data_IF_155342672349
#
_entry.id   IF_155342672349
#
_cell.length_a   1.000
_cell.length_b   1.000
_cell.length_c   1.000
_cell.angle_alpha   90.00
_cell.angle_beta   90.00
_cell.angle_gamma   90.00
#
_symmetry.space_group_name_H-M   'P 1'
#
loop_
_entity.id
_entity.type
_entity.pdbx_description
1 polymer ?
#
# COMPACT_ATOMS: atom_id res chain seq x y z
N UNK A 1 16.34 -16.56 10.81
CA UNK A 1 15.86 -17.31 9.34
C UNK A 1 14.14 -16.25 9.40
N UNK A 2 13.70 -15.65 10.06
CA UNK A 2 12.92 -14.43 9.97
C UNK A 2 13.55 -13.15 10.00
N UNK A 3 14.43 -13.11 10.55
CA UNK A 3 15.42 -11.56 10.64
C UNK A 3 16.53 -11.35 9.30
N UNK A 4 16.24 -12.84 8.55
CA UNK A 4 17.53 -12.48 7.23
C UNK A 4 16.36 -11.70 6.35
N UNK A 5 15.26 -12.68 5.95
CA UNK A 5 14.21 -11.81 4.73
C UNK A 5 14.17 -10.36 5.36
N UNK A 6 13.64 -9.79 6.33
CA UNK A 6 13.46 -8.57 6.59
C UNK A 6 14.94 -7.91 6.05
N UNK A 7 15.83 -8.44 6.76
CA UNK A 7 17.02 -7.59 6.31
C UNK A 7 17.33 -7.67 4.84
N UNK A 8 17.26 -8.72 4.34
CA UNK A 8 16.95 -8.49 2.55
C UNK A 8 16.23 -7.70 1.98
N UNK A 9 14.91 -7.55 2.33
CA UNK A 9 14.07 -6.53 1.76
C UNK A 9 14.43 -5.30 2.24
N UNK A 10 14.70 -4.95 3.23
CA UNK A 10 15.38 -3.45 3.50
C UNK A 10 16.54 -3.49 2.84
N UNK A 11 17.69 -4.08 2.73
CA UNK A 11 18.65 -3.78 1.78
C UNK A 11 18.36 -3.75 0.07
N UNK A 12 17.49 -4.17 -0.13
CA UNK A 12 17.07 -4.14 -1.56
C UNK A 12 15.97 -2.89 -1.87
N UNK A 13 15.15 -2.15 -0.85
CA UNK A 13 14.48 -1.26 -0.82
C UNK A 13 15.34 0.22 -0.54
N UNK A 14 16.53 -0.34 0.18
CA UNK A 14 17.58 0.92 0.38
C UNK A 14 18.34 1.19 -1.07
N UNK A 15 18.69 -0.19 -1.50
CA UNK A 15 19.01 0.18 -3.12
C UNK A 15 18.16 0.45 -4.51
N UNK A 16 16.85 0.77 -3.94
CA UNK A 16 16.15 1.26 -5.20
C UNK A 16 15.68 0.03 -6.23
N UNK A 17 15.52 -1.49 -5.46
CA UNK A 17 16.42 -2.65 -6.07
C UNK A 17 14.28 -3.04 -5.84
N UNK A 18 13.66 -2.12 -6.44
CA UNK A 18 12.11 -3.09 -6.84
C UNK A 18 11.11 -4.20 -7.42
N UNK A 19 12.34 -4.42 -8.42
CA UNK A 19 11.88 -5.90 -9.12
C UNK A 19 12.76 -7.01 -8.54
N UNK A 20 13.36 -6.71 -7.79
CA UNK A 20 14.22 -7.93 -6.84
C UNK A 20 13.58 -8.42 -5.66
N UNK A 21 12.75 -7.00 -5.21
CA UNK A 21 11.57 -7.24 -4.19
C UNK A 21 10.93 -8.35 -4.02
N UNK A 22 10.33 -7.86 -5.49
CA UNK A 22 9.16 -9.02 -6.26
C UNK A 22 9.08 -10.24 -6.22
N UNK A 23 10.37 -10.41 -6.84
CA UNK A 23 10.86 -11.81 -7.15
C UNK A 23 11.14 -12.33 -5.67
N UNK A 24 11.66 -12.46 -4.92
CA UNK A 24 12.56 -12.67 -3.31
C UNK A 24 11.20 -13.89 -2.97
N UNK A 25 10.19 -13.26 -2.86
CA UNK A 25 8.57 -14.34 -2.56
C UNK A 25 7.37 -14.97 -3.45
N UNK A 26 8.50 -15.03 -5.09
CA UNK A 26 7.22 -15.46 -6.04
C UNK A 26 7.16 -17.00 -6.18
N UNK A 27 8.24 -17.49 -5.24
CA UNK A 27 7.50 -18.80 -5.42
C UNK A 27 7.53 -19.76 -3.79
N UNK A 28 8.30 -18.86 -2.63
CA UNK A 28 8.37 -19.57 -1.83
C UNK A 28 6.85 -18.86 -1.02
N UNK A 29 5.96 -19.22 -0.31
CA UNK A 29 4.73 -18.35 0.37
C UNK A 29 5.56 -18.26 1.83
N UNK A 30 6.68 -17.13 2.21
CA UNK A 30 7.35 -17.65 3.06
C UNK A 30 6.45 -16.91 4.33
N UNK A 31 6.46 -17.80 5.12
CA UNK A 31 6.09 -16.92 6.74
C UNK A 31 6.37 -15.58 7.20
N UNK A 32 7.62 -15.48 6.81
CA UNK A 32 7.86 -14.47 7.40
C UNK A 32 7.58 -13.10 6.42
N UNK A 33 7.38 -13.44 5.06
CA UNK A 33 6.94 -12.06 3.99
C UNK A 33 5.58 -11.72 4.70
N UNK A 34 4.79 -12.40 5.52
CA UNK A 34 3.34 -12.38 6.02
C UNK A 34 3.68 -11.00 6.59
N UNK A 35 4.81 -10.64 7.81
CA UNK A 35 4.80 -9.49 8.24
C UNK A 35 4.80 -8.03 7.47
N UNK A 36 5.06 -8.26 6.39
CA UNK A 36 5.77 -6.95 5.61
C UNK A 36 4.31 -6.74 4.21
N UNK A 37 4.05 -7.65 3.65
CA UNK A 37 2.53 -8.36 2.74
C UNK A 37 1.78 -9.30 2.76
N UNK A 38 0.05 -9.27 3.18
CA UNK A 38 0.09 -10.85 3.22
C UNK A 38 -0.34 -11.18 1.89
N UNK A 39 -0.21 -10.53 0.96
CA UNK A 39 -0.17 -11.02 -0.44
C UNK A 39 1.02 -10.30 -1.22
N UNK A 40 2.14 -11.38 -1.51
CA UNK A 40 2.62 -10.33 -2.52
C UNK A 40 3.04 -10.09 -3.85
N UNK A 41 3.08 -9.24 -4.10
CA UNK A 41 2.58 -8.72 -5.83
C UNK A 41 3.58 -9.37 -6.54
N UNK A 42 2.90 -9.79 -7.83
CA UNK A 42 3.24 -10.16 -8.74
C UNK A 42 4.19 -9.04 -9.95
N UNK A 43 4.63 -8.62 -10.61
CA UNK A 43 4.83 -7.63 -11.92
C UNK A 43 3.56 -7.36 -12.73
N UNK A 44 2.64 -8.26 -13.17
CA UNK A 44 1.20 -9.01 -13.57
C UNK A 44 0.71 -8.00 -13.23
N UNK A 45 0.37 -7.68 -11.50
CA UNK A 45 -0.58 -7.31 -10.40
C UNK A 45 0.11 -5.77 -10.70
N UNK A 46 1.01 -5.35 -10.33
CA UNK A 46 1.41 -3.92 -10.77
C UNK A 46 1.11 -3.36 -11.83
N UNK A 47 1.71 -4.18 -12.96
CA UNK A 47 1.18 -3.70 -14.41
C UNK A 47 -0.80 -3.47 -14.60
N UNK A 48 -1.52 -5.08 -13.99
CA UNK A 48 -2.75 -4.28 -13.77
C UNK A 48 -2.83 -2.93 -13.31
N UNK A 49 -2.06 -2.98 -12.09
CA UNK A 49 -2.89 -1.33 -11.37
C UNK A 49 -3.05 -0.49 -12.25
N UNK A 50 -1.38 -0.08 -12.73
CA UNK A 50 -0.84 1.02 -13.40
C UNK A 50 -1.98 1.18 -14.75
N UNK A 51 -2.37 0.27 -15.53
CA UNK A 51 -3.31 0.37 -16.68
C UNK A 51 -4.43 0.36 -16.31
N UNK A 52 -4.69 0.22 -15.45
CA UNK A 52 -6.34 0.83 -14.66
C UNK A 52 -6.59 1.98 -14.33
N UNK A 53 -5.51 2.69 -13.65
CA UNK A 53 -5.59 4.04 -12.98
C UNK A 53 -5.35 4.73 -14.41
N UNK A 54 -4.47 4.96 -14.94
CA UNK A 54 -4.29 4.95 -16.29
C UNK A 54 -5.39 5.59 -17.37
N UNK A 55 -5.98 3.97 -17.68
CA UNK A 55 -7.50 4.00 -18.40
C UNK A 55 -8.20 5.16 -17.76
N UNK A 56 -8.50 5.29 -16.85
CA UNK A 56 -9.22 6.08 -16.14
C UNK A 56 -9.00 7.62 -15.91
N UNK A 57 -7.32 7.87 -16.21
CA UNK A 57 -6.88 9.54 -16.76
C UNK A 57 -6.65 9.91 -14.83
N UNK A 58 -6.74 8.91 -14.33
CA UNK A 58 -6.22 9.43 -12.40
C UNK A 58 -4.64 9.86 -12.56
N UNK A 59 -4.26 10.56 -11.32
CA UNK A 59 -2.94 10.85 -11.35
C UNK A 59 -2.38 9.96 -9.91
N UNK A 60 -2.82 9.04 -9.75
CA UNK A 60 -2.36 8.51 -8.72
C UNK A 60 -3.09 7.56 -7.55
N UNK A 61 -2.72 6.99 -6.39
CA UNK A 61 -3.56 6.28 -5.60
C UNK A 61 -3.21 6.81 -4.14
N UNK A 62 -5.19 6.28 -3.78
CA UNK A 62 -4.55 6.78 -2.32
C UNK A 62 -4.69 5.84 -1.47
N UNK A 63 -4.06 5.32 -0.91
CA UNK A 63 -4.29 3.58 -0.11
C UNK A 63 -4.44 4.17 1.11
N UNK A 64 -5.73 3.25 1.75
CA UNK A 64 -6.29 3.44 2.85
C UNK A 64 -5.69 1.86 3.33
N UNK A 65 -5.24 1.71 4.40
CA UNK A 65 -4.75 0.66 5.22
C UNK A 65 -3.59 0.05 4.70
N UNK A 66 -2.81 1.03 4.44
CA UNK A 66 -1.08 0.70 3.33
C UNK A 66 0.10 0.05 4.66
N UNK A 67 -0.24 -0.35 5.86
CA UNK A 67 0.47 -0.83 6.55
C UNK A 67 1.36 -0.37 6.60
N UNK A 68 2.81 -1.13 6.22
CA UNK A 68 4.27 -0.78 5.97
C UNK A 68 4.18 -0.23 5.10
N UNK A 69 3.13 0.16 4.31
CA UNK A 69 3.64 0.81 2.89
C UNK A 69 4.54 0.06 1.67
N UNK A 70 5.04 -0.92 1.78
CA UNK A 70 6.18 -1.67 0.86
C UNK A 70 5.39 -1.68 -0.13
N UNK A 71 3.96 -2.33 -0.51
CA UNK A 71 3.39 -2.10 -1.94
C UNK A 71 3.43 -1.28 -2.42
N UNK A 72 2.65 -0.48 -1.68
CA UNK A 72 2.87 1.46 -1.90
C UNK A 72 3.93 1.96 -2.55
N UNK A 73 5.51 1.50 -2.19
CA UNK A 73 6.41 1.88 -2.48
C UNK A 73 6.79 1.05 -3.76
N UNK A 74 6.46 -0.18 -3.69
CA UNK A 74 6.94 -0.70 -4.81
C UNK A 74 5.57 -0.53 -6.47
N UNK A 75 4.08 0.05 -6.18
CA UNK A 75 4.05 0.41 -6.84
C UNK A 75 4.09 1.68 -7.65
N UNK A 76 4.66 3.02 -6.77
CA UNK A 76 5.16 3.79 -7.24
C UNK A 76 6.71 3.74 -7.86
N UNK A 77 7.60 3.21 -7.64
CA UNK A 77 8.70 2.65 -8.47
C UNK A 77 8.16 1.99 -9.51
N UNK A 78 7.51 0.88 -10.10
CA UNK A 78 7.14 0.63 -10.53
C UNK A 78 6.21 1.37 -12.05
N UNK A 79 5.34 2.10 -11.22
CA UNK A 79 4.05 3.07 -12.41
C UNK A 79 4.77 4.15 -12.79
N UNK A 80 5.66 4.98 -11.51
CA UNK A 80 5.73 6.60 -11.33
C UNK A 80 4.80 7.07 -11.00
N UNK A 81 3.72 6.48 -10.37
CA UNK A 81 2.44 7.25 -10.41
C UNK A 81 2.88 7.59 -8.69
N UNK A 82 1.94 8.67 -8.09
CA UNK A 82 2.20 9.36 -6.59
C UNK A 82 1.20 8.53 -6.44
N UNK A 83 1.64 7.92 -4.72
CA UNK A 83 0.75 6.91 -4.09
C UNK A 83 1.05 7.47 -2.73
N UNK A 84 -0.18 7.52 -2.02
CA UNK A 84 -0.73 8.21 -0.26
C UNK A 84 -1.26 7.11 -0.11
N UNK A 85 -0.38 7.07 1.06
CA UNK A 85 -0.56 6.07 2.19
C UNK A 85 -1.11 6.57 3.20
N UNK A 86 -2.44 6.11 3.69
CA UNK A 86 -3.15 6.35 5.12
C UNK A 86 -3.50 5.04 5.90
N UNK A 87 -3.32 5.07 7.21
CA UNK A 87 -3.19 4.61 8.12
C UNK A 87 -4.27 5.01 9.09
N UNK A 88 -5.05 3.91 10.32
CA UNK A 88 -5.80 4.61 11.29
C UNK A 88 -5.34 4.54 12.95
N UNK A 89 -4.24 3.38 12.56
CA UNK A 89 -3.51 3.25 14.03
C UNK A 89 -2.35 3.97 14.21
N UNK A 90 -2.07 5.29 14.58
CA UNK A 90 -0.79 5.57 14.20
C UNK A 90 -0.22 5.41 15.71
N UNK A 91 -0.66 4.90 16.82
CA UNK A 91 0.19 4.56 18.20
C UNK A 91 1.10 3.14 17.96
N UNK A 92 0.22 2.26 16.97
CA UNK A 92 1.21 1.28 16.63
C UNK A 92 1.95 0.86 15.53
N UNK A 93 1.64 2.32 14.46
CA UNK A 93 3.21 2.25 13.18
C UNK A 93 4.28 3.02 13.71
N UNK A 94 3.76 3.89 15.05
CA UNK A 94 4.87 4.90 15.34
C UNK A 94 5.54 4.15 16.41
N UNK A 95 5.30 2.38 17.37
CA UNK A 95 5.74 2.20 18.14
C UNK A 95 7.17 1.55 17.55
N UNK A 96 8.13 1.07 18.43
CA UNK A 96 9.50 0.60 18.32
C UNK A 96 9.24 -1.15 17.59
N UNK A 97 7.67 -1.48 18.07
CA UNK A 97 7.48 -2.76 17.46
C UNK A 97 6.86 -2.95 15.77
N UNK A 98 6.76 -1.69 15.21
CA UNK A 98 6.22 -1.64 14.10
C UNK A 98 7.13 -2.12 13.05
N UNK A 99 6.60 -2.98 11.77
CA UNK A 99 7.92 -2.78 10.96
C UNK A 99 8.17 -1.91 10.33
N UNK A 100 9.29 -1.74 9.46
CA UNK A 100 9.52 -0.25 9.32
C UNK A 100 8.86 0.01 7.88
N UNK A 101 8.87 0.93 7.82
CA UNK A 101 8.06 2.26 7.14
C UNK A 101 8.78 2.40 5.40
N UNK A 102 7.71 1.82 4.52
CA UNK A 102 8.62 2.29 3.24
C UNK A 102 8.01 3.76 2.45
N UNK A 103 7.02 4.13 3.18
CA UNK A 103 6.24 5.15 2.79
C UNK A 103 6.15 6.31 3.68
N UNK A 104 6.18 7.53 3.90
CA UNK A 104 5.63 8.45 4.59
C UNK A 104 3.81 8.11 4.66
N UNK A 105 3.43 7.51 6.61
CA UNK A 105 2.72 7.09 6.28
C UNK A 105 1.51 8.89 7.08
N UNK A 106 0.86 8.77 6.47
CA UNK A 106 -0.18 9.98 6.88
C UNK A 106 -1.30 9.49 7.96
N UNK A 107 -1.94 9.97 8.99
CA UNK A 107 -3.06 9.21 10.37
C UNK A 107 -4.24 10.65 10.11
N UNK A 108 -4.90 10.62 9.11
CA UNK A 108 -6.20 11.47 9.53
C UNK A 108 -6.82 10.93 9.91
N UNK A 109 -7.43 12.40 10.95
CA UNK A 109 -8.85 12.40 11.73
C UNK A 109 -9.43 11.39 11.32
N UNK A 110 -10.89 10.93 12.28
CA UNK A 110 -11.69 9.73 11.70
C UNK A 110 -13.26 10.41 12.42
N UNK A 111 -14.17 10.72 11.53
CA UNK A 111 -14.12 9.85 10.34
C UNK A 111 -13.09 10.96 9.29
N UNK A 112 -12.92 10.27 7.99
CA UNK A 112 -12.14 10.86 7.16
C UNK A 112 -12.64 12.43 6.44
N UNK A 113 -12.56 13.50 6.23
CA UNK A 113 -12.66 14.68 5.39
C UNK A 113 -12.20 14.44 3.54
N UNK A 114 -13.35 15.41 2.66
CA UNK A 114 -13.10 15.14 1.41
C UNK A 114 -11.70 15.87 1.05
N UNK A 115 -11.13 16.66 2.03
CA UNK A 115 -10.02 17.30 1.11
C UNK A 115 -8.58 16.30 0.98
N UNK A 116 -8.71 15.13 2.12
CA UNK A 116 -8.04 13.85 2.34
C UNK A 116 -8.00 13.12 0.88
N UNK A 117 -9.00 13.49 -0.05
CA UNK A 117 -9.98 12.09 -0.53
C UNK A 117 -9.60 12.61 -2.18
N UNK A 118 -8.83 12.92 -2.72
CA UNK A 118 -8.56 13.90 -4.08
C UNK A 118 -9.39 13.12 -5.20
N UNK A 119 -10.41 13.61 -5.67
CA UNK A 119 -11.16 13.09 -6.88
C UNK A 119 -10.36 12.26 -8.20
N UNK A 120 -9.20 12.52 -8.15
CA UNK A 120 -8.78 12.34 -9.44
C UNK A 120 -7.43 11.15 -8.98
N UNK A 121 -7.44 10.98 -7.73
CA UNK A 121 -7.08 9.81 -7.47
C UNK A 121 -7.82 8.15 -7.37
N UNK A 122 -7.25 7.19 -7.71
CA UNK A 122 -8.08 5.99 -7.20
C UNK A 122 -7.99 5.55 -5.83
N UNK A 123 -8.81 5.03 -5.24
CA UNK A 123 -8.90 4.77 -3.89
C UNK A 123 -9.04 3.31 -3.93
N UNK A 124 -7.84 3.47 -3.41
CA UNK A 124 -7.24 1.64 -2.81
C UNK A 124 -7.20 1.15 -1.58
N UNK A 125 -7.96 0.13 -1.18
CA UNK A 125 -8.15 -0.59 -0.12
C UNK A 125 -7.57 -1.47 0.36
N UNK A 126 -6.36 -1.47 1.38
CA UNK A 126 -5.44 -2.73 1.71
C UNK A 126 -6.24 -2.98 3.44
N UNK A 127 -6.60 -4.40 3.04
CA UNK A 127 -6.93 -4.97 4.12
C UNK A 127 -7.59 -4.33 5.32
N UNK A 128 -9.03 -4.06 4.92
CA UNK A 128 -9.96 -3.20 5.96
C UNK A 128 -10.90 -4.60 6.70
N UNK A 129 -10.44 -4.56 8.01
CA UNK A 129 -11.45 -5.75 8.69
C UNK A 129 -12.30 -4.75 9.81
N UNK A 130 -12.07 -3.46 9.46
CA UNK A 130 -13.03 -2.66 10.07
C UNK A 130 -14.34 -1.84 9.14
N UNK A 131 -15.12 -2.66 8.96
CA UNK A 131 -16.49 -2.27 7.93
C UNK A 131 -16.82 -0.80 8.21
N UNK A 132 -16.57 -0.15 9.23
CA UNK A 132 -17.33 1.29 9.68
C UNK A 132 -16.38 2.31 9.30
N UNK A 133 -15.01 1.94 9.42
CA UNK A 133 -14.49 3.02 8.61
C UNK A 133 -14.09 3.19 7.03
N UNK A 134 -14.35 1.82 6.29
CA UNK A 134 -14.27 1.93 4.55
C UNK A 134 -15.99 2.62 4.73
N UNK A 135 -16.98 2.47 5.17
CA UNK A 135 -18.27 2.99 5.09
C UNK A 135 -18.01 4.60 4.69
N UNK A 136 -17.23 4.85 6.13
CA UNK A 136 -17.01 6.24 6.21
C UNK A 136 -15.99 6.64 5.26
N UNK A 137 -14.85 6.72 4.49
CA UNK A 137 -13.99 6.93 3.44
C UNK A 137 -14.89 6.29 2.05
N UNK A 138 -15.50 5.58 1.63
CA UNK A 138 -16.56 5.72 0.50
C UNK A 138 -17.47 6.73 0.33
N UNK A 139 -18.12 6.81 1.47
CA UNK A 139 -19.17 7.72 1.73
C UNK A 139 -18.54 9.05 1.62
N UNK A 140 -17.35 9.61 1.71
CA UNK A 140 -16.58 10.57 1.42
C UNK A 140 -15.71 10.74 0.22
N UNK A 141 -15.64 9.90 -0.32
CA UNK A 141 -14.80 9.90 -1.78
C UNK A 141 -15.48 10.36 -2.84
N UNK A 142 -15.13 11.63 -3.46
CA UNK A 142 -16.31 11.78 -4.97
C UNK A 142 -15.15 11.49 -6.28
N UNK A 143 -14.46 10.33 -6.41
CA UNK A 143 -13.90 9.94 -7.72
C UNK A 143 -14.45 8.70 -7.97
N UNK A 144 -14.23 8.67 -9.18
CA UNK A 144 -14.95 7.72 -10.43
C UNK A 144 -14.07 6.50 -10.19
N UNK A 145 -12.83 6.15 -9.02
CA UNK A 145 -12.46 4.21 -9.25
C UNK A 145 -12.50 4.14 -7.71
N UNK A 146 -12.86 3.08 -7.13
CA UNK A 146 -12.60 2.50 -5.97
C UNK A 146 -12.40 1.14 -6.32
N UNK A 147 -11.27 0.90 -5.72
CA UNK A 147 -10.98 -1.09 -5.84
C UNK A 147 -10.57 -0.89 -4.62
N UNK A 148 -10.95 -2.74 -4.23
CA UNK A 148 -10.57 -3.11 -3.53
C UNK A 148 -9.47 -4.46 -3.69
N UNK A 149 -8.21 -4.13 -2.60
CA UNK A 149 -7.16 -5.17 -2.54
C UNK A 149 -7.27 -5.97 -1.66
N UNK A 150 -7.08 -7.28 -1.58
CA UNK A 150 -7.05 -8.23 -0.38
C UNK A 150 -5.66 -8.53 -0.70
N UNK A 151 -5.39 -7.69 -0.02
CA UNK A 151 -4.26 -8.39 0.76
C UNK A 151 -3.74 -9.37 1.59
#
# INVERSE_FOLDING_TARGET
MEDDFLVQVLNLYKNQKWKEIIELNKVDNAVAARKLLWVWPSESNLQMMDSTIRQFSLYGVISIGCGCGLFEWLLGQFSGLTVIGYEVNQEWWSSRYSNPQFIKLNFPDQPPTPEILFPDYALLFCYFNDGKAFREYISCYKGNLSRFWVK
#
